data_IF_574709850430
#
_entry.id   IF_574709850430
#
_cell.length_a   1.000
_cell.length_b   1.000
_cell.length_c   1.000
_cell.angle_alpha   90.00
_cell.angle_beta   90.00
_cell.angle_gamma   90.00
#
_symmetry.space_group_name_H-M   'P 1'
#
loop_
_entity.id
_entity.type
_entity.pdbx_description
1 polymer ?
#
# COMPACT_ATOMS: atom_id res chain seq x y z
N UNK A 1 -13.50 7.89 14.17
CA UNK A 1 -12.87 8.36 13.08
C UNK A 1 -11.97 7.32 12.80
N UNK A 2 -11.29 6.94 11.61
CA UNK A 2 -10.82 6.12 10.69
C UNK A 2 -9.31 6.55 10.41
N UNK A 3 -8.27 6.21 11.09
CA UNK A 3 -7.00 6.61 10.59
C UNK A 3 -6.50 5.31 9.78
N UNK A 4 -6.32 5.70 8.24
CA UNK A 4 -5.81 4.70 7.14
C UNK A 4 -4.11 4.99 7.15
N UNK A 5 -3.25 3.92 6.75
CA UNK A 5 -2.10 4.16 6.51
C UNK A 5 -1.67 4.43 5.01
N UNK A 6 -1.04 4.60 4.07
CA UNK A 6 -0.40 4.80 2.74
C UNK A 6 -1.62 4.25 2.00
N UNK A 7 -2.82 4.44 1.19
CA UNK A 7 -3.32 3.67 0.06
C UNK A 7 -2.66 3.34 -0.87
N UNK A 8 -3.11 2.32 -1.22
CA UNK A 8 -2.12 2.11 -2.51
C UNK A 8 -3.27 1.32 -3.74
N UNK A 9 -3.38 1.57 -5.21
CA UNK A 9 -3.68 0.74 -5.78
C UNK A 9 -4.46 1.58 -7.12
N UNK A 10 -4.92 1.31 -7.93
CA UNK A 10 -5.65 1.59 -8.96
C UNK A 10 -6.41 2.83 -8.91
N UNK A 11 -6.01 4.21 -9.73
CA UNK A 11 -6.23 5.28 -9.13
C UNK A 11 -5.44 6.21 -8.38
N UNK A 12 -4.37 5.67 -7.93
CA UNK A 12 -3.48 6.56 -6.82
C UNK A 12 -2.59 7.78 -8.06
N UNK A 13 -2.43 8.85 -7.65
CA UNK A 13 -2.21 10.06 -8.43
C UNK A 13 -0.35 10.17 -8.28
N UNK A 14 -0.04 11.06 -9.31
CA UNK A 14 1.28 11.00 -9.20
C UNK A 14 1.59 12.14 -8.50
N UNK A 15 1.12 12.20 -7.01
CA UNK A 15 1.63 13.93 -5.90
C UNK A 15 1.38 12.62 -4.80
N UNK A 16 2.44 13.33 -3.94
CA UNK A 16 2.92 13.02 -2.54
C UNK A 16 3.61 11.54 -2.32
N UNK A 17 3.43 11.54 -1.29
CA UNK A 17 4.74 10.07 -0.63
C UNK A 17 4.36 8.94 -1.41
N UNK A 18 2.99 8.29 -1.98
CA UNK A 18 2.85 7.61 -2.80
C UNK A 18 3.16 7.92 -4.35
N UNK A 19 3.59 8.83 -4.29
CA UNK A 19 3.86 9.10 -6.12
C UNK A 19 5.03 8.03 -6.68
N UNK A 20 6.11 7.55 -5.79
CA UNK A 20 7.32 6.82 -6.49
C UNK A 20 6.48 5.26 -6.64
N UNK A 21 5.28 5.18 -5.53
CA UNK A 21 4.24 3.60 -5.74
C UNK A 21 3.87 3.79 -7.10
N UNK A 22 3.24 5.32 -6.89
CA UNK A 22 2.38 4.85 -8.30
C UNK A 22 3.38 4.74 -9.81
N UNK A 23 4.25 5.40 -9.57
CA UNK A 23 5.31 5.17 -10.60
C UNK A 23 6.07 3.83 -10.95
N UNK A 24 6.09 3.14 -9.88
CA UNK A 24 6.51 1.53 -9.97
C UNK A 24 5.50 1.17 -10.63
N UNK A 25 3.68 1.15 -10.52
CA UNK A 25 3.13 0.46 -10.99
C UNK A 25 2.65 0.82 -12.71
N UNK A 26 2.78 2.28 -12.77
CA UNK A 26 2.65 2.40 -14.07
C UNK A 26 3.73 2.95 -15.24
N UNK A 27 4.87 3.26 -14.85
CA UNK A 27 5.85 2.59 -15.35
C UNK A 27 6.67 1.19 -16.11
N UNK A 28 6.30 0.57 -14.89
CA UNK A 28 6.43 -0.83 -15.24
C UNK A 28 5.69 -1.42 -16.21
N UNK A 29 4.20 -0.89 -16.08
CA UNK A 29 3.76 -1.44 -17.30
C UNK A 29 3.85 -1.26 -18.36
N UNK A 30 4.30 -0.13 -18.43
CA UNK A 30 4.82 0.16 -20.19
C UNK A 30 6.22 -0.78 -20.40
N UNK A 31 6.92 -1.65 -19.32
CA UNK A 31 7.66 -2.38 -19.47
C UNK A 31 9.46 -1.29 -19.63
N UNK A 32 9.46 -0.26 -19.53
CA UNK A 32 10.55 0.71 -19.51
C UNK A 32 11.04 0.48 -17.97
N UNK A 33 12.85 0.67 -18.12
CA UNK A 33 13.33 0.77 -17.33
C UNK A 33 13.68 2.14 -16.90
N UNK A 34 12.76 2.13 -15.26
CA UNK A 34 12.89 3.41 -14.23
C UNK A 34 13.29 3.35 -12.94
N UNK A 35 14.13 4.60 -12.85
CA UNK A 35 14.97 4.82 -11.93
C UNK A 35 14.22 5.81 -10.25
N UNK A 36 13.71 5.11 -9.68
CA UNK A 36 12.85 5.59 -8.53
C UNK A 36 13.87 6.69 -7.23
N UNK A 37 13.00 7.81 -7.62
CA UNK A 37 14.22 8.31 -5.97
C UNK A 37 12.85 8.26 -4.82
N UNK A 38 13.48 7.45 -3.65
CA UNK A 38 12.60 7.41 -2.95
C UNK A 38 13.51 6.82 -1.33
N UNK A 39 13.13 7.76 -0.37
CA UNK A 39 13.71 7.29 0.91
C UNK A 39 13.46 6.01 1.06
N UNK A 40 14.39 5.29 1.84
CA UNK A 40 14.61 4.01 2.11
C UNK A 40 13.78 3.29 3.48
N UNK A 41 13.20 4.48 4.31
CA UNK A 41 12.41 4.03 5.38
C UNK A 41 11.10 3.01 4.98
N UNK A 42 10.82 2.24 6.38
CA UNK A 42 9.96 1.66 6.02
C UNK A 42 8.57 2.16 6.05
N UNK A 43 7.41 1.90 5.54
CA UNK A 43 5.76 2.42 4.93
C UNK A 43 4.76 1.55 5.88
N UNK A 44 3.80 1.71 6.09
CA UNK A 44 2.48 0.97 6.28
C UNK A 44 1.64 1.42 5.28
N UNK A 45 1.43 0.47 4.63
CA UNK A 45 0.52 0.33 3.56
C UNK A 45 -0.75 0.02 3.30
N UNK A 46 -1.95 -0.27 2.63
CA UNK A 46 -2.94 -0.35 2.57
C UNK A 46 -3.46 -0.66 1.33
N UNK A 47 -3.80 -1.69 0.52
CA UNK A 47 -4.86 -2.12 -0.51
C UNK A 47 -6.12 -1.24 -0.34
N UNK A 48 -6.26 -0.59 -1.83
CA UNK A 48 -7.69 0.00 -1.84
C UNK A 48 -8.50 -0.31 -1.71
N UNK A 49 -8.92 -1.60 -2.13
CA UNK A 49 -9.93 -2.73 -1.79
C UNK A 49 -10.11 -3.32 0.04
N UNK A 50 -9.24 -3.28 0.20
CA UNK A 50 -9.39 -3.51 1.96
C UNK A 50 -9.82 -2.30 2.44
N UNK A 51 -9.04 -1.35 1.90
CA UNK A 51 -9.89 0.24 2.58
C UNK A 51 -11.34 0.63 2.47
N UNK A 52 -11.84 0.20 1.14
CA UNK A 52 -13.54 0.05 0.96
C UNK A 52 -13.89 -1.31 1.82
N UNK A 53 -13.74 -1.99 1.98
CA UNK A 53 -14.03 -3.08 2.97
C UNK A 53 -13.98 -2.99 4.14
N UNK A 54 -13.13 -1.93 4.76
CA UNK A 54 -12.86 -1.34 6.19
C UNK A 54 -13.82 -0.68 6.05
N UNK A 55 -14.42 0.38 5.41
CA UNK A 55 -15.39 1.19 5.36
C UNK A 55 -16.45 1.00 5.21
N UNK A 56 -16.82 -0.32 4.53
CA UNK A 56 -18.25 -0.97 4.18
C UNK A 56 -18.42 -1.88 5.67
N UNK A 57 -17.32 -2.30 6.15
CA UNK A 57 -17.39 -2.93 7.62
C UNK A 57 -18.00 -2.58 8.78
N UNK A 58 -17.51 -0.93 8.98
CA UNK A 58 -17.61 0.09 9.84
C UNK A 58 -19.28 0.35 9.74
N UNK A 59 -19.29 1.12 8.82
CA UNK A 59 -21.00 1.38 7.95
C UNK A 59 -21.99 0.58 8.63
N UNK A 60 -21.67 -0.78 7.83
CA UNK A 60 -22.40 -1.95 8.19
C UNK A 60 -22.53 -2.66 9.99
N UNK A 61 -21.38 -1.98 10.82
CA UNK A 61 -21.39 -2.36 12.21
C UNK A 61 -22.87 -2.09 13.01
N UNK A 62 -22.59 -3.06 13.76
CA UNK A 62 -24.19 -2.98 14.63
C UNK A 62 -23.95 -2.94 16.10
N UNK A 63 -22.42 -2.99 16.28
CA UNK A 63 -21.81 -3.10 17.34
C UNK A 63 -21.28 -1.15 18.12
N UNK A 64 -21.48 -0.83 18.89
CA UNK A 64 -20.84 -0.05 19.60
C UNK A 64 -19.07 0.41 19.50
N UNK A 65 -19.34 0.93 17.68
CA UNK A 65 -17.92 1.36 17.79
C UNK A 65 -16.76 2.57 18.72
N UNK A 66 -15.48 2.72 18.85
CA UNK A 66 -14.43 3.29 19.81
C UNK A 66 -14.16 4.61 18.66
N UNK A 67 -14.28 5.92 19.21
CA UNK A 67 -14.14 7.45 18.32
C UNK A 67 -13.36 7.57 17.63
N UNK A 68 -12.33 6.62 17.63
CA UNK A 68 -10.89 6.40 16.47
C UNK A 68 -10.07 5.06 16.66
N UNK A 69 -10.00 4.78 15.55
CA UNK A 69 -9.46 3.54 14.99
C UNK A 69 -8.11 3.53 14.13
N UNK A 70 -6.90 3.12 14.04
CA UNK A 70 -5.82 2.75 13.07
C UNK A 70 -6.47 1.79 12.50
N UNK A 71 -6.21 1.53 11.44
CA UNK A 71 -6.54 0.84 10.24
C UNK A 71 -5.59 -0.39 10.52
N UNK A 72 -5.72 -1.63 10.01
CA UNK A 72 -4.58 -2.51 9.63
C UNK A 72 -3.51 -1.99 8.47
N UNK A 73 -2.70 -2.62 8.39
CA UNK A 73 -1.51 -2.20 7.45
C UNK A 73 -0.49 -2.92 7.20
N UNK A 74 0.10 -3.31 6.09
CA UNK A 74 1.13 -4.13 5.86
C UNK A 74 2.49 -3.51 5.88
N UNK A 75 3.44 -3.60 6.85
CA UNK A 75 4.73 -2.70 6.79
C UNK A 75 5.59 -3.91 5.46
N UNK A 76 6.22 -2.48 4.77
CA UNK A 76 6.85 -2.36 3.69
C UNK A 76 7.88 -1.21 3.81
N UNK A 77 9.12 -1.47 2.08
CA UNK A 77 9.81 -0.15 1.94
C UNK A 77 9.73 -0.39 0.63
N UNK A 78 10.14 1.05 -0.40
CA UNK A 78 10.64 1.06 -1.54
C UNK A 78 11.21 -0.41 -2.46
N UNK A 79 12.32 -0.70 -1.58
CA UNK A 79 13.01 -1.55 -2.24
C UNK A 79 12.19 -3.15 -2.22
N UNK A 80 11.53 -3.27 -1.46
CA UNK A 80 10.81 -4.40 -1.03
C UNK A 80 9.56 -4.84 -1.99
N UNK A 81 8.76 -3.51 -2.65
CA UNK A 81 7.90 -3.38 -3.39
C UNK A 81 8.58 -3.37 -4.73
N UNK A 82 8.93 -2.42 -4.95
CA UNK A 82 10.24 -2.34 -6.45
C UNK A 82 10.42 -4.47 -7.14
N UNK A 83 11.17 -5.09 -6.03
CA UNK A 83 11.59 -6.36 -6.27
C UNK A 83 9.94 -7.37 -6.47
N UNK A 84 9.33 -6.58 -5.84
CA UNK A 84 7.77 -7.93 -6.25
C UNK A 84 7.44 -7.08 -7.29
N UNK A 85 6.96 -6.17 -8.02
CA UNK A 85 7.46 -5.57 -8.93
C UNK A 85 7.89 -6.41 -10.17
N UNK A 86 9.33 -6.32 -10.15
CA UNK A 86 10.13 -6.74 -11.18
C UNK A 86 9.98 -8.04 -11.23
N UNK A 87 9.88 -8.94 -9.74
CA UNK A 87 9.22 -10.31 -9.90
C UNK A 87 8.32 -11.18 -11.01
N UNK A 88 6.77 -10.14 -10.40
CA UNK A 88 5.79 -9.95 -11.08
C UNK A 88 6.27 -10.47 -12.66
N UNK A 89 7.05 -9.09 -13.16
CA UNK A 89 7.15 -8.96 -14.27
C UNK A 89 8.29 -9.80 -15.15
N UNK A 90 8.82 -10.69 -14.67
CA UNK A 90 10.10 -11.49 -14.58
C UNK A 90 11.18 -10.78 -15.24
N UNK A 91 11.79 -9.44 -14.77
CA UNK A 91 12.51 -9.11 -15.35
C UNK A 91 12.55 -7.45 -14.38
N UNK A 92 14.09 -7.18 -14.66
CA UNK A 92 14.30 -5.63 -13.76
C UNK A 92 14.16 -4.41 -14.15
N UNK A 93 12.73 -4.05 -14.55
CA UNK A 93 12.41 -2.84 -14.75
C UNK A 93 12.31 -1.69 -13.69
N UNK A 94 12.18 -1.86 -12.37
CA UNK A 94 12.53 -0.54 -11.34
C UNK A 94 13.69 -0.84 -10.40
N UNK A 95 14.75 0.11 -10.52
CA UNK A 95 15.58 0.43 -9.67
C UNK A 95 15.20 1.37 -8.51
N UNK A 96 15.52 1.13 -7.45
CA UNK A 96 15.20 2.28 -6.36
C UNK A 96 16.91 2.75 -6.02
N UNK A 97 17.01 4.12 -6.07
CA UNK A 97 18.26 5.28 -5.46
C UNK A 97 17.51 5.81 -4.02
N UNK A 98 18.25 5.28 -3.50
CA UNK A 98 17.51 6.14 -1.92
C UNK A 98 18.08 7.73 -2.07
N UNK A 99 16.79 8.46 -1.74
CA UNK A 99 17.11 10.03 -1.85
C UNK A 99 17.34 10.87 -0.40
N UNK A 100 17.49 10.10 0.76
CA UNK A 100 18.01 10.56 2.10
C UNK A 100 17.69 9.35 2.94
N UNK A 101 18.37 9.94 5.01
CA UNK A 101 17.76 8.93 5.67
C UNK A 101 16.21 9.71 6.08
N UNK A 102 15.56 8.60 5.94
CA UNK A 102 14.01 8.36 6.31
C UNK A 102 13.98 8.68 7.78
N UNK A 103 12.95 9.60 8.12
CA UNK A 103 12.72 9.26 9.64
C UNK A 103 11.96 7.78 9.72
N UNK A 104 12.24 7.35 10.72
CA UNK A 104 11.73 6.00 11.45
C UNK A 104 10.10 6.76 11.50
N UNK A 105 9.09 6.22 10.56
CA UNK A 105 7.76 6.07 11.20
C UNK A 105 7.34 5.56 11.62
N UNK A 106 6.50 5.59 13.03
CA UNK A 106 6.27 4.61 14.03
C UNK A 106 5.13 3.66 13.12
N UNK A 107 5.09 2.50 14.05
CA UNK A 107 4.07 0.88 13.29
C UNK A 107 2.47 1.88 13.96
N UNK A 108 2.14 1.72 12.55
CA UNK A 108 0.41 1.71 13.17
C UNK A 108 -0.31 0.68 14.13
N UNK A 109 -0.31 0.51 14.94
CA UNK A 109 -0.90 -0.02 16.43
C UNK A 109 -2.96 -0.29 15.59
N UNK A 110 -2.84 -1.30 15.16
CA UNK A 110 -4.49 -1.57 14.84
C UNK A 110 -5.37 -2.69 15.44
N UNK A 111 -4.39 -3.41 16.68
CA UNK A 111 -4.89 -4.13 17.39
C UNK A 111 -6.26 -4.00 17.80
N UNK A 112 -6.83 -2.97 18.30
CA UNK A 112 -7.93 -2.34 18.59
C UNK A 112 -9.32 -2.59 17.67
N UNK A 113 -8.97 -2.07 16.21
CA UNK A 113 -9.94 -2.29 15.67
C UNK A 113 -9.97 -3.68 15.32
N UNK A 114 -9.13 -4.79 15.37
CA UNK A 114 -9.65 -5.85 14.88
C UNK A 114 -10.02 -6.75 15.47
N UNK A 115 -9.95 -6.20 17.46
CA UNK A 115 -10.56 -7.20 17.93
C UNK A 115 -12.16 -6.59 17.84
N UNK A 116 -12.65 -5.35 17.60
CA UNK A 116 -13.80 -4.47 17.57
C UNK A 116 -14.37 -5.12 16.71
N UNK A 117 -13.82 -5.56 15.37
CA UNK A 117 -14.54 -5.79 13.71
C UNK A 117 -14.23 -6.93 13.48
N UNK A 118 -13.57 -7.70 14.26
CA UNK A 118 -12.44 -8.80 13.99
C UNK A 118 -12.15 -8.83 12.03
N UNK A 119 -12.20 -7.90 11.45
CA UNK A 119 -11.37 -7.91 10.08
C UNK A 119 -9.59 -8.11 9.97
N UNK A 120 -9.54 -8.42 9.05
CA UNK A 120 -8.45 -8.64 8.52
C UNK A 120 -8.16 -8.76 7.36
N UNK A 121 -6.86 -8.36 6.81
CA UNK A 121 -6.44 -7.72 6.04
C UNK A 121 -6.35 -8.86 4.49
N UNK A 122 -7.05 -8.92 3.85
CA UNK A 122 -6.83 -9.90 2.61
C UNK A 122 -5.91 -9.92 1.73
N UNK A 123 -5.45 -8.62 1.16
CA UNK A 123 -4.29 -8.89 0.28
C UNK A 123 -3.18 -8.84 1.06
N UNK A 124 -2.08 -10.02 0.68
CA UNK A 124 -0.39 -9.52 0.65
C UNK A 124 -0.16 -8.72 -0.39
N UNK A 125 1.40 -8.16 0.19
CA UNK A 125 1.86 -7.49 -1.19
C UNK A 125 2.11 -7.76 -2.36
N UNK A 126 1.92 -9.31 -2.51
CA UNK A 126 2.21 -10.10 -3.98
C UNK A 126 0.37 -9.77 -4.63
N UNK A 127 -0.56 -10.11 -3.88
CA UNK A 127 -1.77 -10.59 -4.40
C UNK A 127 -2.40 -9.05 -5.13
N UNK A 128 -1.97 -7.64 -4.27
CA UNK A 128 -2.25 -6.44 -4.27
C UNK A 128 -1.64 -6.02 -5.49
N UNK A 129 -0.02 -6.02 -5.77
CA UNK A 129 0.26 -5.53 -6.62
C UNK A 129 -0.04 -6.51 -8.02
N UNK A 130 -0.08 -7.86 -8.13
CA UNK A 130 -0.56 -8.42 -9.22
C UNK A 130 -2.13 -7.58 -9.27
N UNK A 131 -3.00 -7.72 -8.83
CA UNK A 131 -5.01 -6.96 -9.25
C UNK A 131 -4.91 -5.83 -9.40
N UNK A 132 -3.71 -5.02 -8.92
CA UNK A 132 -3.36 -3.69 -9.28
C UNK A 132 -3.08 -3.23 -10.97
N UNK A 133 -2.03 -4.54 -11.15
CA UNK A 133 -1.70 -4.56 -12.48
C UNK A 133 -2.08 -4.71 -13.60
N UNK A 134 -3.34 -5.74 -12.71
CA UNK A 134 -4.19 -5.85 -14.04
C UNK A 134 -5.43 -5.07 -14.38
N UNK A 135 -5.89 -4.29 -13.19
CA UNK A 135 -6.84 -3.26 -13.51
C UNK A 135 -6.29 -2.51 -14.24
N UNK A 136 -5.46 -1.64 -13.99
CA UNK A 136 -4.85 -1.02 -14.91
C UNK A 136 -4.07 -1.11 -16.14
N UNK A 137 -3.95 -2.62 -17.13
CA UNK A 137 -4.10 -3.12 -18.00
C UNK A 137 -5.14 -3.39 -18.77
N UNK A 138 -6.00 -3.55 -18.35
CA UNK A 138 -7.52 -3.42 -18.75
C UNK A 138 -8.09 -1.96 -19.58
#
# INVERSE_FOLDING_TARGET
>A
GIRFPIIIGPGLGYRGVAAGISDMAYLSKDKKKCIIYMPSSDLDIIYIKDAADIILKIINSKNKLKNIYNCPSIRTNAKILANKFNKIYKKKYIEIKSTAEAPNYPIMDSNLFEIDTKYKIKYNIYNMLEDWLTEISS
#
